data_IF_689892729999
#
_entry.id   IF_689892729999
#
_cell.length_a   1.000
_cell.length_b   1.000
_cell.length_c   1.000
_cell.angle_alpha   90.00
_cell.angle_beta   90.00
_cell.angle_gamma   90.00
#
_symmetry.space_group_name_H-M   'P 1'
#
loop_
_entity.id
_entity.type
_entity.pdbx_description
1 polymer ?
#
# COMPACT_ATOMS: atom_id res chain seq x y z
N UNK A 1 -19.90 31.93 1.63
CA UNK A 1 -18.49 32.21 1.08
C UNK A 1 -18.41 32.36 -0.43
N UNK A 2 -17.08 32.36 -0.96
CA UNK A 2 -16.95 32.44 -2.33
C UNK A 2 -16.81 30.94 -2.99
N UNK A 3 -17.07 29.98 -2.48
CA UNK A 3 -17.69 28.64 -2.84
C UNK A 3 -18.88 28.31 -3.21
N UNK A 4 -19.82 28.97 -2.50
CA UNK A 4 -20.75 29.35 -2.76
C UNK A 4 -21.47 30.39 -3.80
N UNK A 5 -20.67 30.93 -4.17
CA UNK A 5 -20.54 32.22 -5.50
C UNK A 5 -20.34 31.45 -6.21
N UNK A 6 -19.73 30.51 -6.59
CA UNK A 6 -19.37 30.04 -7.63
C UNK A 6 -19.99 28.71 -8.29
N UNK A 7 -20.62 28.96 -9.51
CA UNK A 7 -20.95 27.74 -10.06
C UNK A 7 -20.05 26.43 -10.96
N UNK A 8 -20.41 25.52 -10.93
CA UNK A 8 -19.95 24.09 -11.13
C UNK A 8 -19.35 24.35 -12.92
N UNK A 9 -18.08 24.33 -12.90
CA UNK A 9 -17.54 24.82 -14.61
C UNK A 9 -17.41 26.16 -15.05
N UNK A 10 -17.42 26.85 -13.97
CA UNK A 10 -17.03 28.58 -14.45
C UNK A 10 -15.84 28.35 -14.15
N UNK A 11 -15.16 29.40 -15.38
CA UNK A 11 -13.22 30.00 -15.37
C UNK A 11 -12.95 30.66 -14.16
N UNK A 12 -12.53 30.74 -13.38
CA UNK A 12 -11.87 31.96 -12.47
C UNK A 12 -10.44 31.91 -12.34
N UNK A 13 -9.83 32.99 -12.05
CA UNK A 13 -8.45 32.90 -11.78
C UNK A 13 -8.30 33.12 -10.13
N UNK A 14 -7.59 32.51 -9.18
CA UNK A 14 -7.36 32.56 -8.27
C UNK A 14 -5.86 33.07 -7.63
N UNK A 15 -5.66 34.42 -7.72
CA UNK A 15 -4.38 35.13 -6.95
C UNK A 15 -3.76 34.34 -5.25
N UNK A 16 -3.26 33.52 -5.63
CA UNK A 16 -3.27 33.61 -4.18
C UNK A 16 -2.18 34.39 -3.33
N UNK A 17 -1.45 35.46 -4.57
CA UNK A 17 -0.22 36.20 -3.36
C UNK A 17 -0.99 37.50 -3.33
N UNK A 18 -2.48 37.89 -4.08
CA UNK A 18 -2.99 39.03 -3.53
C UNK A 18 -4.38 38.53 -2.60
N UNK A 19 -4.73 37.20 -2.49
CA UNK A 19 -5.14 36.58 -1.75
C UNK A 19 -7.19 37.00 -2.12
N UNK A 20 -6.97 36.94 -3.43
CA UNK A 20 -8.64 37.42 -4.39
C UNK A 20 -8.76 36.33 -5.39
N UNK A 21 -10.25 35.91 -5.35
CA UNK A 21 -10.63 35.83 -6.81
C UNK A 21 -11.39 36.05 -7.83
N UNK A 22 -11.24 36.21 -8.87
CA UNK A 22 -11.19 37.01 -10.03
C UNK A 22 -12.08 35.90 -11.07
N UNK A 23 -13.17 36.52 -11.39
CA UNK A 23 -14.38 36.26 -12.69
C UNK A 23 -13.31 35.59 -14.14
N UNK A 24 -13.68 34.55 -14.45
CA UNK A 24 -12.72 34.98 -16.01
C UNK A 24 -11.72 34.12 -16.03
N UNK A 25 -10.72 34.08 -16.80
CA UNK A 25 -9.44 34.02 -17.34
C UNK A 25 -8.46 35.21 -16.96
N UNK A 26 -8.03 35.78 -16.10
CA UNK A 26 -7.36 37.05 -16.16
C UNK A 26 -5.62 36.81 -17.06
N UNK A 27 -5.27 36.90 -17.71
CA UNK A 27 -4.47 36.85 -18.71
C UNK A 27 -3.19 37.58 -18.12
N UNK A 28 -3.14 38.63 -17.51
CA UNK A 28 -2.16 39.60 -16.97
C UNK A 28 -1.73 38.90 -15.67
N UNK A 29 -2.20 38.08 -14.45
CA UNK A 29 -2.46 37.41 -13.71
C UNK A 29 -1.56 35.96 -13.73
N UNK A 30 -1.44 35.38 -14.94
CA UNK A 30 -0.94 33.88 -15.49
C UNK A 30 0.26 34.83 -15.85
N UNK A 31 0.06 35.70 -16.60
CA UNK A 31 1.23 36.05 -17.15
C UNK A 31 2.64 36.21 -16.15
N UNK A 32 1.90 37.03 -14.90
CA UNK A 32 2.69 37.32 -13.78
C UNK A 32 2.89 36.49 -13.13
N UNK A 33 2.37 34.87 -13.24
CA UNK A 33 2.32 33.59 -11.93
C UNK A 33 4.42 33.96 -12.43
N UNK A 34 4.81 34.16 -11.05
CA UNK A 34 6.34 34.51 -11.04
C UNK A 34 6.67 32.45 -10.81
N UNK A 35 7.57 31.80 -11.67
CA UNK A 35 7.95 30.64 -11.49
C UNK A 35 8.03 30.82 -9.67
N UNK A 36 7.58 29.55 -9.22
CA UNK A 36 8.76 29.81 -7.66
C UNK A 36 10.47 29.61 -7.51
N UNK A 37 10.84 30.65 -7.59
CA UNK A 37 12.23 30.95 -7.61
C UNK A 37 12.63 30.03 -5.89
N UNK A 38 13.62 29.12 -6.04
CA UNK A 38 14.21 28.14 -5.68
C UNK A 38 15.40 29.01 -4.91
N UNK A 39 14.78 29.74 -4.15
CA UNK A 39 15.80 30.79 -3.44
C UNK A 39 17.03 29.76 -2.81
N UNK A 40 17.36 28.91 -2.77
CA UNK A 40 18.23 27.91 -2.27
C UNK A 40 18.87 27.73 -3.31
N UNK A 41 18.32 27.50 -4.36
CA UNK A 41 19.57 27.12 -5.97
C UNK A 41 20.76 27.78 -5.97
N UNK A 42 22.06 27.10 -5.83
CA UNK A 42 23.36 28.02 -6.14
C UNK A 42 23.89 28.27 -4.62
N UNK A 43 23.11 27.91 -3.70
CA UNK A 43 23.23 28.25 -2.06
C UNK A 43 24.26 27.02 -1.50
N UNK A 44 24.94 27.36 -0.67
CA UNK A 44 26.21 26.17 0.12
C UNK A 44 25.53 24.96 0.48
N UNK A 45 24.44 25.49 1.23
CA UNK A 45 23.48 24.57 1.73
C UNK A 45 22.73 23.76 0.46
N UNK A 46 22.42 24.48 -0.51
CA UNK A 46 21.71 23.22 -1.20
C UNK A 46 22.59 22.04 -2.08
N UNK A 47 24.32 22.48 -2.25
CA UNK A 47 25.15 21.88 -2.87
C UNK A 47 25.00 20.94 -1.71
N UNK A 48 25.68 20.82 -0.55
CA UNK A 48 25.51 20.16 0.60
C UNK A 48 24.50 19.50 0.73
N UNK A 49 23.34 19.67 0.63
CA UNK A 49 22.12 18.67 0.38
C UNK A 49 21.90 18.11 -0.65
N UNK A 50 22.46 18.67 -1.91
CA UNK A 50 22.47 17.69 -3.24
C UNK A 50 23.06 16.28 -3.30
N UNK A 51 24.61 17.02 -2.60
CA UNK A 51 25.99 15.62 -2.32
C UNK A 51 25.38 14.74 -1.39
N UNK A 52 24.71 14.93 -0.23
CA UNK A 52 23.98 13.73 0.67
C UNK A 52 23.13 13.19 -0.05
N UNK A 53 22.37 14.00 -0.83
CA UNK A 53 21.07 13.37 -1.91
C UNK A 53 21.57 11.92 -2.74
N UNK A 54 22.73 11.76 -3.25
CA UNK A 54 23.25 10.82 -3.78
C UNK A 54 23.67 10.10 -3.07
N UNK A 55 23.89 10.12 -1.90
CA UNK A 55 24.41 8.80 -1.01
C UNK A 55 23.02 8.31 -0.01
N UNK A 56 21.44 9.25 -0.39
CA UNK A 56 20.70 8.84 0.53
C UNK A 56 19.38 8.19 -0.57
N UNK A 57 18.85 9.35 -1.17
CA UNK A 57 17.62 9.13 -2.08
C UNK A 57 17.98 8.16 -3.18
N UNK A 58 18.99 7.43 -3.83
CA UNK A 58 18.87 6.17 -4.89
C UNK A 58 18.81 4.95 -4.42
N UNK A 59 18.39 3.81 -5.41
CA UNK A 59 17.97 2.61 -4.72
C UNK A 59 18.58 1.70 -6.00
N UNK A 60 19.78 1.08 -5.43
CA UNK A 60 20.34 0.79 -6.58
C UNK A 60 20.24 -1.13 -6.34
N UNK A 61 19.81 -1.64 -5.18
CA UNK A 61 19.66 -2.83 -5.06
C UNK A 61 18.19 -2.70 -5.22
N UNK A 62 17.83 -3.55 -6.68
CA UNK A 62 16.64 -4.05 -6.51
C UNK A 62 16.07 -5.22 -6.62
N UNK A 63 16.66 -5.88 -7.35
CA UNK A 63 16.56 -7.10 -7.69
C UNK A 63 17.07 -7.98 -6.41
N UNK A 64 16.24 -8.81 -5.21
CA UNK A 64 17.08 -9.45 -4.29
C UNK A 64 17.62 -10.65 -5.16
N UNK A 65 17.24 -11.14 -6.33
CA UNK A 65 17.56 -12.54 -7.22
C UNK A 65 18.68 -12.69 -7.61
N UNK A 66 19.23 -10.95 -7.95
CA UNK A 66 20.45 -10.86 -9.08
C UNK A 66 21.43 -11.07 -7.65
N UNK A 67 22.67 -11.81 -8.42
CA UNK A 67 24.17 -11.87 -8.46
C UNK A 67 24.97 -10.51 -7.27
N UNK A 68 24.16 -9.48 -7.72
CA UNK A 68 24.60 -8.38 -7.31
C UNK A 68 24.13 -7.83 -6.03
N UNK A 69 23.27 -8.66 -5.71
CA UNK A 69 22.69 -8.46 -4.22
C UNK A 69 23.13 -9.17 -2.88
N UNK A 70 24.46 -7.70 -2.60
CA UNK A 70 25.12 -8.07 -1.68
C UNK A 70 25.86 -6.72 -0.96
N UNK A 71 25.93 -7.08 0.81
CA UNK A 71 26.28 -5.90 1.53
C UNK A 71 27.59 -5.02 0.80
N UNK A 72 28.46 -6.05 0.26
CA UNK A 72 29.64 -4.67 -0.84
C UNK A 72 28.92 -3.60 -1.57
N UNK A 73 27.66 -4.21 -2.12
CA UNK A 73 27.43 -2.98 -3.33
C UNK A 73 26.43 -2.14 -2.61
N UNK A 74 25.71 -2.02 -1.59
CA UNK A 74 24.96 -0.95 -1.46
C UNK A 74 25.99 0.47 -1.14
N UNK A 75 25.72 1.40 -1.54
CA UNK A 75 26.28 2.69 -2.07
C UNK A 75 25.33 3.80 -1.12
N UNK A 76 24.17 3.42 -0.66
CA UNK A 76 23.75 4.56 -0.49
C UNK A 76 22.70 3.77 0.99
N UNK A 77 21.79 4.84 1.89
CA UNK A 77 21.18 4.40 3.37
C UNK A 77 20.17 3.37 2.59
N UNK A 78 19.41 4.08 1.26
CA UNK A 78 18.04 3.20 0.42
C UNK A 78 18.80 1.30 0.34
N UNK A 79 20.07 1.57 -0.10
CA UNK A 79 20.66 0.56 -0.50
C UNK A 79 20.40 -0.07 1.09
N UNK A 80 21.57 0.18 1.42
CA UNK A 80 21.41 -0.53 3.07
C UNK A 80 20.19 -0.94 3.67
N UNK A 81 19.09 0.08 3.93
CA UNK A 81 18.06 -0.41 3.94
C UNK A 81 17.06 -1.40 3.76
N UNK A 82 17.31 -1.77 2.27
CA UNK A 82 16.77 -2.41 1.11
C UNK A 82 17.51 -3.75 1.69
N UNK A 83 18.92 -3.88 1.80
CA UNK A 83 19.05 -4.90 1.65
C UNK A 83 19.20 -5.51 3.39
N UNK A 84 19.11 -4.81 3.87
CA UNK A 84 18.89 -5.20 5.62
C UNK A 84 17.26 -5.65 5.79
N UNK A 85 16.53 -4.93 5.17
CA UNK A 85 15.00 -5.64 4.78
C UNK A 85 14.98 -7.01 4.55
N UNK A 86 15.95 -7.45 2.99
CA UNK A 86 15.04 -8.31 2.51
C UNK A 86 16.47 -9.70 3.36
N UNK A 87 17.32 -9.58 3.75
CA UNK A 87 17.90 -10.29 4.51
C UNK A 87 17.16 -10.62 6.00
N UNK A 88 16.19 -9.86 6.44
CA UNK A 88 15.95 -10.35 7.84
C UNK A 88 14.44 -10.86 7.21
N UNK A 89 14.15 -10.91 6.20
CA UNK A 89 12.84 -11.51 5.80
C UNK A 89 13.75 -12.91 5.20
N UNK A 90 14.38 -12.61 4.63
CA UNK A 90 14.88 -13.95 4.19
C UNK A 90 15.21 -15.07 5.35
N UNK A 91 16.12 -14.62 6.77
CA UNK A 91 16.41 -15.54 7.91
C UNK A 91 14.92 -15.49 8.49
N UNK A 92 13.71 -14.66 8.26
CA UNK A 92 12.89 -15.05 9.31
C UNK A 92 11.95 -16.82 8.46
N UNK A 93 12.06 -16.39 7.03
CA UNK A 93 11.73 -17.69 6.00
C UNK A 93 12.25 -19.00 6.35
N UNK A 94 13.80 -18.85 6.44
CA UNK A 94 14.77 -19.82 6.35
C UNK A 94 15.37 -20.32 7.56
N UNK A 95 14.81 -19.37 9.14
CA UNK A 95 15.71 -19.94 10.22
C UNK A 95 14.37 -21.07 10.75
N UNK A 96 13.04 -20.88 10.26
CA UNK A 96 12.51 -22.13 10.93
C UNK A 96 12.86 -23.53 9.82
N UNK A 97 13.50 -23.24 8.90
CA UNK A 97 13.68 -24.88 8.25
C UNK A 97 15.11 -25.08 8.42
N UNK A 98 16.28 -24.55 9.13
CA UNK A 98 17.44 -24.79 9.48
C UNK A 98 17.85 -25.19 10.80
N UNK A 99 17.07 -24.68 11.79
CA UNK A 99 17.36 -24.94 12.70
C UNK A 99 16.07 -25.76 13.42
N UNK A 100 16.28 -26.22 14.35
CA UNK A 100 15.39 -26.90 15.72
C UNK A 100 14.53 -25.86 16.54
N UNK A 101 14.21 -24.72 15.59
CA UNK A 101 13.21 -24.43 16.63
C UNK A 101 11.66 -24.42 15.67
N UNK A 102 10.89 -25.20 15.43
CA UNK A 102 9.60 -24.93 14.59
C UNK A 102 8.66 -24.16 15.03
N UNK A 103 8.78 -23.58 16.18
CA UNK A 103 7.59 -22.58 16.51
C UNK A 103 7.65 -21.47 15.90
N UNK A 104 8.88 -20.52 15.88
CA UNK A 104 8.95 -19.64 15.49
C UNK A 104 9.24 -19.60 13.45
N UNK A 105 9.06 -21.00 12.77
CA UNK A 105 8.96 -20.60 11.84
C UNK A 105 7.77 -20.12 10.75
N UNK A 106 7.98 -19.51 10.03
CA UNK A 106 6.96 -18.63 8.79
C UNK A 106 5.96 -20.28 8.61
N UNK A 107 4.59 -20.28 8.91
CA UNK A 107 4.02 -21.63 8.43
C UNK A 107 2.50 -20.87 7.09
N UNK A 108 2.49 -21.53 6.41
CA UNK A 108 2.26 -21.45 5.23
C UNK A 108 0.82 -21.27 5.38
N UNK A 109 -0.11 -20.58 5.46
CA UNK A 109 -1.65 -20.57 5.82
C UNK A 109 -2.35 -21.47 4.96
N UNK A 110 -3.56 -21.95 5.66
CA UNK A 110 -4.68 -23.27 4.44
C UNK A 110 -5.86 -22.66 4.94
N UNK A 111 -6.64 -22.45 4.15
CA UNK A 111 -8.18 -22.23 3.95
C UNK A 111 -8.92 -22.72 3.79
N UNK A 112 -9.15 -24.64 3.84
CA UNK A 112 -9.86 -25.24 2.86
C UNK A 112 -8.60 -25.59 1.71
N UNK A 113 -7.79 -24.71 1.20
CA UNK A 113 -6.63 -25.22 -0.06
C UNK A 113 -5.15 -24.62 0.68
N UNK A 114 -4.12 -24.28 0.22
CA UNK A 114 -3.44 -23.84 0.91
C UNK A 114 -2.95 -22.31 0.06
N UNK A 115 -2.82 -21.52 0.75
CA UNK A 115 -2.86 -20.01 0.25
C UNK A 115 -1.54 -19.69 -0.24
N UNK A 116 -1.16 -18.78 -0.80
CA UNK A 116 0.21 -18.01 -1.01
C UNK A 116 -0.15 -17.16 -0.01
N UNK A 117 -0.24 -17.40 1.55
CA UNK A 117 -0.12 -16.60 2.48
C UNK A 117 0.78 -17.25 3.30
N UNK A 118 1.84 -16.46 4.30
CA UNK A 118 2.60 -17.21 5.45
C UNK A 118 2.30 -16.47 6.23
N UNK A 119 2.35 -17.26 7.61
CA UNK A 119 1.93 -16.51 8.99
C UNK A 119 3.80 -16.65 10.17
N UNK A 120 3.70 -15.87 10.62
CA UNK A 120 4.54 -16.13 11.25
C UNK A 120 4.36 -15.33 12.80
N UNK A 121 4.15 -16.35 13.72
CA UNK A 121 3.87 -16.41 15.06
C UNK A 121 5.33 -15.52 15.86
N UNK A 122 4.70 -14.75 16.93
CA UNK A 122 5.41 -13.73 17.90
C UNK A 122 5.44 -14.03 19.00
N UNK A 123 4.23 -15.04 19.07
CA UNK A 123 3.79 -15.34 21.02
C UNK A 123 2.66 -16.35 20.54
N UNK A 124 1.67 -15.66 21.06
CA UNK A 124 -0.09 -16.16 21.01
C UNK A 124 -0.75 -16.07 20.36
N UNK A 125 0.06 -15.86 18.96
CA UNK A 125 -1.15 -15.31 17.61
C UNK A 125 -1.58 -17.06 17.19
N UNK A 126 -1.27 -17.94 17.95
CA UNK A 126 -1.89 -18.95 17.36
C UNK A 126 -2.92 -19.95 18.48
N UNK A 127 -4.01 -20.13 18.40
CA UNK A 127 -4.35 -21.10 19.51
C UNK A 127 -4.13 -22.58 20.28
N UNK A 128 -2.54 -22.55 19.74
CA UNK A 128 -1.68 -23.56 20.63
C UNK A 128 -0.51 -23.48 19.50
N UNK A 129 0.19 -24.87 20.12
CA UNK A 129 1.37 -24.87 19.42
C UNK A 129 1.02 -25.54 18.00
N UNK A 130 1.93 -24.90 16.66
CA UNK A 130 1.75 -25.85 15.63
C UNK A 130 3.21 -25.85 14.93
N UNK A 131 3.46 -27.08 15.11
CA UNK A 131 4.77 -27.60 15.10
C UNK A 131 4.82 -27.98 13.07
N UNK A 132 3.52 -28.05 12.57
CA UNK A 132 3.71 -28.30 11.03
C UNK A 132 4.26 -26.73 9.95
N UNK A 133 4.56 -27.07 9.14
CA UNK A 133 4.99 -25.82 8.32
C UNK A 133 3.41 -25.33 8.03
N UNK A 134 2.95 -26.00 8.24
CA UNK A 134 1.11 -25.62 7.40
C UNK A 134 0.33 -25.18 9.13
N UNK A 135 -0.36 -23.96 8.67
CA UNK A 135 -1.50 -23.67 10.08
C UNK A 135 -2.52 -23.10 9.41
N UNK A 136 -3.55 -24.28 9.83
CA UNK A 136 -5.03 -23.84 9.29
C UNK A 136 -5.68 -22.39 9.80
N UNK A 137 -6.26 -22.06 9.30
CA UNK A 137 -7.41 -20.39 9.64
C UNK A 137 -7.61 -20.70 11.09
N UNK A 138 -8.42 -21.46 11.23
CA UNK A 138 -8.92 -21.86 12.44
C UNK A 138 -8.90 -22.06 13.92
N UNK A 139 -6.90 -22.37 13.67
CA UNK A 139 -5.54 -22.39 14.39
C UNK A 139 -5.33 -20.72 14.83
N UNK A 140 -5.79 -19.72 14.01
CA UNK A 140 -5.33 -18.85 14.50
C UNK A 140 -5.97 -17.77 15.75
N UNK A 141 -5.24 -17.47 16.58
CA UNK A 141 -5.78 -16.75 17.40
C UNK A 141 -5.93 -15.01 17.19
N UNK A 142 -4.96 -14.55 16.62
CA UNK A 142 -4.79 -13.21 16.31
C UNK A 142 -6.41 -12.79 16.38
N UNK A 143 -7.32 -11.87 16.85
CA UNK A 143 -8.22 -10.94 16.60
C UNK A 143 -7.99 -9.94 15.25
N UNK A 144 -6.69 -8.95 15.31
CA UNK A 144 -6.96 -8.46 14.05
C UNK A 144 -6.56 -9.26 12.87
N UNK A 145 -5.75 -10.22 12.90
CA UNK A 145 -5.43 -11.09 11.96
C UNK A 145 -7.07 -11.67 11.39
N UNK A 146 -7.36 -12.24 12.28
CA UNK A 146 -8.76 -13.13 11.69
C UNK A 146 -10.00 -12.04 10.95
N UNK A 147 -10.07 -10.92 11.81
CA UNK A 147 -11.03 -9.28 11.16
C UNK A 147 -10.45 -9.33 9.85
N UNK A 148 -9.34 -9.06 9.52
CA UNK A 148 -8.59 -8.65 8.26
C UNK A 148 -8.47 -9.79 7.24
N UNK A 149 -8.85 -10.78 7.72
CA UNK A 149 -8.57 -12.20 6.79
C UNK A 149 -10.28 -12.23 6.26
N UNK A 150 -11.27 -12.16 7.00
CA UNK A 150 -12.47 -12.67 6.81
C UNK A 150 -12.80 -11.25 5.84
N UNK A 151 -12.30 -10.00 5.91
CA UNK A 151 -12.17 -9.07 4.66
C UNK A 151 -11.94 -8.92 3.67
N UNK A 152 -10.54 -10.04 3.63
CA UNK A 152 -9.94 -10.47 2.25
C UNK A 152 -10.80 -11.55 1.53
N UNK A 153 -11.66 -12.55 2.15
CA UNK A 153 -12.50 -13.62 1.62
C UNK A 153 -13.43 -13.18 1.56
N UNK A 154 -14.39 -12.54 1.74
CA UNK A 154 -16.11 -12.39 2.09
C UNK A 154 -16.37 -12.44 0.54
N UNK A 155 -16.08 -11.74 -0.69
CA UNK A 155 -16.11 -11.62 -2.03
C UNK A 155 -14.96 -12.39 -2.28
N UNK A 156 -15.43 -13.33 -3.66
CA UNK A 156 -13.98 -13.55 -4.49
C UNK A 156 -13.76 -12.83 -4.94
N UNK A 157 -12.33 -12.56 -5.20
CA UNK A 157 -12.29 -11.43 -6.31
C UNK A 157 -12.66 -12.08 -8.04
N UNK A 158 -12.90 -11.66 -8.95
CA UNK A 158 -13.33 -11.75 -10.34
C UNK A 158 -12.00 -12.08 -11.13
N UNK A 159 -11.01 -11.44 -10.68
CA UNK A 159 -9.95 -10.78 -11.46
C UNK A 159 -9.62 -9.15 -11.93
N UNK A 160 -8.86 -9.44 -12.98
CA UNK A 160 -8.58 -7.63 -13.04
C UNK A 160 -9.70 -6.80 -13.85
N UNK A 161 -10.02 -6.06 -14.05
CA UNK A 161 -10.43 -5.15 -14.53
C UNK A 161 -10.82 -5.34 -15.72
N UNK A 162 -11.54 -5.48 -16.80
CA UNK A 162 -11.43 -5.63 -18.48
C UNK A 162 -10.76 -4.39 -18.77
N UNK A 163 -9.21 -4.70 -19.54
CA UNK A 163 -8.48 -3.67 -20.22
C UNK A 163 -8.66 -3.57 -21.54
N UNK A 164 -9.30 -1.69 -21.65
CA UNK A 164 -9.10 -1.90 -23.21
C UNK A 164 -8.09 -1.82 -23.66
N UNK A 165 -7.75 -2.22 -25.41
CA UNK A 165 -6.66 -2.64 -26.06
C UNK A 165 -5.70 -1.80 -25.91
N UNK A 166 -5.76 -0.30 -25.53
CA UNK A 166 -5.24 0.66 -25.66
C UNK A 166 -4.49 0.24 -24.31
N UNK A 167 -5.29 0.37 -22.89
CA UNK A 167 -4.39 0.11 -21.54
C UNK A 167 -3.85 -1.55 -21.36
N UNK A 168 -4.26 -2.31 -22.18
CA UNK A 168 -2.92 -3.48 -22.02
C UNK A 168 -1.88 -2.96 -22.68
N UNK A 169 -1.47 -2.57 -23.74
CA UNK A 169 -0.10 -2.06 -24.65
C UNK A 169 0.64 -1.24 -24.07
N UNK A 170 0.18 -0.36 -23.15
CA UNK A 170 0.69 0.82 -22.41
C UNK A 170 1.53 0.13 -21.38
N UNK A 171 0.51 -0.67 -20.48
CA UNK A 171 1.81 -1.75 -19.48
C UNK A 171 2.43 -2.40 -20.35
N UNK A 172 2.36 -3.70 -21.30
CA UNK A 172 3.37 -3.97 -21.44
C UNK A 172 4.51 -2.96 -22.26
N UNK A 173 4.29 -1.61 -22.63
CA UNK A 173 5.28 -0.97 -22.78
C UNK A 173 6.12 -0.55 -21.52
N UNK A 174 5.22 0.08 -20.81
CA UNK A 174 6.20 0.32 -19.20
C UNK A 174 6.58 -0.83 -18.60
N UNK A 175 6.45 -2.07 -18.79
CA UNK A 175 7.10 -3.38 -17.74
C UNK A 175 7.83 -3.31 -18.63
N UNK A 176 8.00 -3.31 -20.07
CA UNK A 176 9.66 -3.17 -21.23
C UNK A 176 10.38 -2.05 -20.89
N UNK A 177 10.11 -1.11 -20.59
CA UNK A 177 10.32 0.03 -20.41
C UNK A 177 11.02 0.53 -18.72
N UNK A 178 10.51 -0.09 -18.19
CA UNK A 178 11.30 -0.51 -16.58
C UNK A 178 11.37 -2.17 -16.36
N UNK A 179 13.21 -2.08 -16.52
CA UNK A 179 13.12 -3.84 -16.11
C UNK A 179 13.09 -3.90 -14.61
N UNK A 180 12.57 -3.36 -13.64
CA UNK A 180 12.76 -3.63 -12.61
C UNK A 180 10.90 -3.84 -12.17
N UNK A 181 10.27 -3.84 -13.25
CA UNK A 181 8.67 -4.37 -13.25
C UNK A 181 8.86 -6.09 -13.94
N UNK A 182 10.16 -6.60 -14.71
CA UNK A 182 9.86 -8.03 -15.10
C UNK A 182 9.22 -9.32 -14.05
N UNK A 183 8.08 -10.13 -14.36
CA UNK A 183 7.87 -10.77 -13.53
C UNK A 183 8.47 -12.25 -13.43
N UNK A 184 9.83 -12.29 -14.74
CA UNK A 184 9.96 -13.50 -14.66
C UNK A 184 11.40 -13.92 -14.09
N UNK A 185 11.80 -12.82 -12.86
CA UNK A 185 12.88 -13.14 -12.15
C UNK A 185 12.28 -13.69 -10.84
N UNK A 186 11.58 -14.20 -10.47
CA UNK A 186 11.33 -14.66 -8.82
C UNK A 186 12.66 -15.63 -8.46
N UNK A 187 13.69 -15.22 -7.64
CA UNK A 187 13.68 -16.56 -7.03
C UNK A 187 12.87 -16.84 -5.71
N UNK A 188 13.61 -18.29 -5.82
CA UNK A 188 12.26 -19.31 -4.36
C UNK A 188 12.35 -18.10 -3.28
N UNK A 189 12.15 -17.36 -3.06
CA UNK A 189 12.51 -16.32 -1.57
C UNK A 189 12.10 -14.63 -2.32
N UNK A 190 11.37 -14.04 -3.76
CA UNK A 190 10.88 -13.24 -4.10
C UNK A 190 9.62 -12.93 -3.39
N UNK A 191 9.57 -12.27 -2.73
CA UNK A 191 8.24 -11.69 -1.60
C UNK A 191 7.65 -11.99 -1.79
N UNK A 192 6.93 -13.04 -0.80
CA UNK A 192 6.36 -13.95 0.04
C UNK A 192 4.97 -12.75 0.20
N UNK A 193 3.40 -12.86 0.61
CA UNK A 193 2.63 -12.56 1.09
C UNK A 193 2.46 -12.63 2.78
N UNK A 194 2.97 -12.09 3.88
CA UNK A 194 3.20 -12.84 5.10
C UNK A 194 1.94 -11.94 6.30
N UNK A 195 1.71 -12.57 7.00
CA UNK A 195 1.48 -12.04 8.83
C UNK A 195 2.68 -12.04 9.30
N UNK A 196 2.33 -11.23 10.09
CA UNK A 196 3.26 -11.36 11.62
C UNK A 196 2.09 -11.10 12.77
N UNK A 197 2.13 -12.63 13.65
CA UNK A 197 0.83 -12.38 14.59
C UNK A 197 1.33 -12.71 15.87
N UNK A 198 0.50 -11.80 17.15
CA UNK A 198 0.26 -11.84 18.15
C UNK A 198 -1.24 -12.23 18.35
N UNK A 199 -1.70 -12.16 19.54
CA UNK A 199 -3.05 -12.21 19.63
C UNK A 199 -4.29 -11.10 19.74
N UNK A 200 -3.27 -9.61 19.72
CA UNK A 200 -3.89 -8.73 19.83
C UNK A 200 -3.22 -7.82 18.43
N UNK A 201 -2.21 -8.54 17.95
CA UNK A 201 -1.24 -7.72 16.72
C UNK A 201 -1.61 -8.30 15.23
N UNK A 202 -1.48 -7.36 14.93
CA UNK A 202 -1.08 -8.01 13.12
C UNK A 202 -0.46 -7.30 12.63
N UNK A 203 1.13 -7.75 11.28
CA UNK A 203 1.81 -7.09 10.34
C UNK A 203 1.48 -7.75 9.23
N UNK A 204 0.67 -7.17 8.43
CA UNK A 204 0.88 -7.94 6.59
C UNK A 204 1.70 -7.38 6.25
N UNK A 205 2.13 -7.24 5.30
CA UNK A 205 3.22 -7.58 4.65
C UNK A 205 2.79 -7.95 3.09
N UNK A 206 2.25 -7.57 1.86
CA UNK A 206 1.94 -7.79 0.73
C UNK A 206 2.26 -7.00 -0.30
N UNK A 207 2.67 -8.03 -1.79
CA UNK A 207 2.44 -7.71 -2.72
C UNK A 207 2.08 -8.20 -3.75
N UNK A 208 1.05 -7.95 -4.65
CA UNK A 208 -0.08 -8.50 -5.76
C UNK A 208 0.31 -7.75 -6.67
N UNK A 209 1.55 -8.42 -7.04
CA UNK A 209 2.50 -7.65 -8.68
C UNK A 209 3.34 -6.86 -8.24
N UNK A 210 2.50 -5.39 -8.96
CA UNK A 210 3.38 -3.79 -9.05
C UNK A 210 2.44 -3.22 -7.56
N UNK A 211 1.51 -3.40 -7.12
CA UNK A 211 1.48 -3.28 -5.76
C UNK A 211 1.63 -3.16 -5.04
N UNK A 212 1.87 -2.80 -3.40
CA UNK A 212 2.77 -3.00 -2.30
C UNK A 212 1.59 -2.21 -1.41
N UNK A 213 1.37 -3.08 -0.39
CA UNK A 213 0.32 -2.44 0.62
C UNK A 213 0.51 -3.44 2.10
N UNK A 214 0.82 -2.46 3.18
CA UNK A 214 1.14 -3.25 4.46
C UNK A 214 -0.37 -2.92 5.57
N UNK A 215 -0.73 -3.12 6.09
CA UNK A 215 -1.60 -3.41 7.38
C UNK A 215 -0.78 -3.96 8.16
N UNK A 216 -0.86 -2.78 9.50
CA UNK A 216 -0.37 -3.13 10.88
C UNK A 216 -1.60 -3.01 11.62
N UNK A 217 -2.11 -3.41 12.39
CA UNK A 217 -2.73 -3.41 13.38
C UNK A 217 -2.45 -3.54 15.11
N UNK A 218 -3.28 -3.00 15.95
CA UNK A 218 -3.22 -3.43 17.23
C UNK A 218 -5.13 -3.63 18.26
N UNK A 219 -5.39 -4.32 17.86
CA UNK A 219 -6.69 -4.40 18.84
C UNK A 219 -6.71 -5.37 20.11
N UNK A 220 -7.19 -4.41 21.13
CA UNK A 220 -7.06 -4.89 22.36
C UNK A 220 -8.48 -4.27 22.72
N UNK A 221 -8.94 -4.71 24.18
CA UNK A 221 -10.16 -4.23 25.34
C UNK A 221 -9.81 -3.36 25.40
N UNK A 222 -8.90 -2.38 25.27
CA UNK A 222 -8.59 -0.83 25.79
C UNK A 222 -8.14 -0.28 24.59
N UNK A 223 -9.66 0.44 24.26
CA UNK A 223 -9.95 1.69 23.42
C UNK A 223 -8.48 2.70 22.59
N UNK A 224 -7.46 2.80 24.10
CA UNK A 224 -6.76 3.82 23.51
C UNK A 224 -5.47 3.58 23.03
N UNK A 225 -4.79 1.96 23.09
CA UNK A 225 -3.97 1.32 22.93
C UNK A 225 -4.68 0.84 21.37
N UNK A 226 -5.39 0.94 20.67
CA UNK A 226 -5.98 0.59 19.54
C UNK A 226 -5.67 0.89 18.14
N UNK A 227 -4.98 0.62 17.40
CA UNK A 227 -4.50 1.58 16.27
C UNK A 227 -5.10 0.32 15.09
N UNK A 228 -5.43 0.97 13.79
CA UNK A 228 -4.86 0.40 12.38
C UNK A 228 -4.19 1.33 11.81
N UNK A 229 -2.50 1.20 10.87
CA UNK A 229 -2.10 1.76 10.34
C UNK A 229 -2.30 1.14 8.71
N UNK A 230 -2.31 2.03 7.93
CA UNK A 230 -2.32 0.99 6.38
C UNK A 230 -1.35 1.78 5.64
N UNK A 231 -0.60 1.28 4.84
CA UNK A 231 -0.01 2.39 3.23
C UNK A 231 0.11 1.43 2.26
N UNK A 232 0.11 2.50 1.74
CA UNK A 232 -0.46 1.82 -0.27
C UNK A 232 0.59 2.56 -1.11
N UNK A 233 1.10 1.85 -2.03
CA UNK A 233 1.82 2.61 -3.26
C UNK A 233 1.94 1.39 -4.47
N UNK A 234 2.50 2.17 -5.68
CA UNK A 234 2.84 1.78 -6.62
C UNK A 234 1.97 1.42 -7.73
N UNK A 235 1.96 1.03 -9.04
CA UNK A 235 0.83 0.26 -9.89
C UNK A 235 1.83 -0.25 -11.14
N UNK A 236 1.14 -0.99 -12.12
CA UNK A 236 1.45 -1.29 -13.23
C UNK A 236 1.21 0.01 -14.08
N UNK A 237 0.50 0.99 -14.54
CA UNK A 237 0.11 1.98 -14.97
C UNK A 237 0.97 3.15 -14.68
N UNK A 238 0.55 4.33 -15.68
CA UNK A 238 1.52 5.80 -15.48
C UNK A 238 1.17 6.02 -14.43
N UNK A 239 1.64 6.99 -13.86
CA UNK A 239 1.70 7.85 -12.51
C UNK A 239 0.35 8.58 -12.43
N UNK A 240 -0.28 8.99 -13.45
CA UNK A 240 -1.59 9.41 -13.13
C UNK A 240 -2.47 8.12 -12.98
N UNK A 241 -2.88 7.25 -13.18
CA UNK A 241 -3.60 6.31 -13.32
C UNK A 241 -3.56 5.77 -11.71
N UNK A 242 -2.52 5.81 -11.52
CA UNK A 242 -1.70 5.35 -10.19
C UNK A 242 -2.33 6.17 -8.76
N UNK A 243 -1.56 7.21 -9.51
CA UNK A 243 -2.18 8.60 -8.42
C UNK A 243 -4.10 8.75 -8.30
N UNK A 244 -4.76 8.37 -9.56
CA UNK A 244 -6.46 8.38 -9.26
C UNK A 244 -6.78 7.35 -8.47
N UNK A 245 -5.84 6.22 -8.55
CA UNK A 245 -6.17 4.78 -8.04
C UNK A 245 -6.13 5.23 -6.73
N UNK A 246 -5.10 6.10 -5.83
CA UNK A 246 -4.64 6.21 -4.50
C UNK A 246 -5.57 6.99 -4.45
N UNK A 247 -6.13 7.89 -4.78
CA UNK A 247 -7.35 8.99 -4.34
C UNK A 247 -8.58 8.46 -3.98
N UNK A 248 -8.96 7.36 -5.17
CA UNK A 248 -10.17 6.49 -4.55
C UNK A 248 -10.23 5.69 -3.74
N UNK A 249 -9.15 5.05 -3.46
CA UNK A 249 -8.54 4.06 -1.65
C UNK A 249 -9.18 4.86 -0.76
N UNK A 250 -8.17 6.28 -0.85
CA UNK A 250 -8.14 6.75 0.21
C UNK A 250 -9.74 7.88 0.17
N UNK A 251 -10.72 7.95 -0.66
CA UNK A 251 -11.77 8.81 -0.66
C UNK A 251 -12.86 7.33 0.14
N UNK A 252 -12.72 5.98 -0.40
CA UNK A 252 -13.22 4.89 0.51
C UNK A 252 -12.97 5.05 1.90
N UNK A 253 -11.99 4.76 2.25
CA UNK A 253 -11.13 4.42 3.24
C UNK A 253 -11.71 6.14 4.71
N UNK A 254 -11.91 7.20 4.03
CA UNK A 254 -12.17 8.30 4.92
C UNK A 254 -14.02 8.10 5.07
N UNK A 255 -14.67 7.69 4.29
CA UNK A 255 -16.03 6.65 4.94
C UNK A 255 -16.29 5.88 5.73
N UNK A 256 -15.08 5.04 5.90
CA UNK A 256 -14.79 4.38 6.91
C UNK A 256 -14.11 5.05 8.33
N UNK A 257 -14.03 6.16 8.54
CA UNK A 257 -13.33 7.42 9.69
C UNK A 257 -12.12 7.09 9.73
N UNK A 258 -11.00 6.27 8.70
CA UNK A 258 -9.69 6.42 8.29
C UNK A 258 -9.40 7.64 8.60
N UNK A 259 -7.89 8.89 8.99
CA UNK A 259 -7.43 10.14 8.37
C UNK A 259 -6.34 9.46 7.48
N UNK A 260 -6.64 9.77 6.51
CA UNK A 260 -5.62 9.16 5.08
C UNK A 260 -5.03 10.78 4.68
N UNK A 261 -3.65 10.53 4.02
CA UNK A 261 -2.65 11.18 3.86
C UNK A 261 -2.28 10.85 2.33
N UNK A 262 -2.47 11.77 1.46
CA UNK A 262 -1.75 11.27 -0.07
C UNK A 262 -0.44 12.12 -0.43
N UNK A 263 0.44 11.64 -1.16
CA UNK A 263 1.63 12.00 -1.79
C UNK A 263 1.79 11.28 -3.02
N UNK A 264 1.11 11.92 -4.11
CA UNK A 264 1.34 10.91 -5.88
C UNK A 264 0.82 9.62 -5.34
N UNK A 265 1.31 8.66 -5.72
CA UNK A 265 0.84 7.40 -5.82
C UNK A 265 0.74 6.77 -4.37
N UNK A 266 1.11 7.33 -3.33
CA UNK A 266 1.65 7.22 -2.51
C UNK A 266 0.29 7.49 -1.17
N UNK A 267 -0.24 6.46 -0.56
CA UNK A 267 -1.52 6.21 0.03
C UNK A 267 -0.76 6.57 1.87
N UNK A 268 -1.32 7.02 3.19
CA UNK A 268 -1.59 6.15 4.07
C UNK A 268 -2.59 6.91 4.47
N UNK A 269 -3.31 6.30 5.83
CA UNK A 269 -4.27 5.65 6.50
C UNK A 269 -4.14 5.48 8.38
N UNK A 270 -4.15 6.04 8.74
CA UNK A 270 -5.03 5.87 10.17
C UNK A 270 -5.93 6.19 10.93
N UNK A 271 -6.59 4.72 11.72
CA UNK A 271 -6.92 4.75 12.80
C UNK A 271 -7.20 4.47 14.11
N UNK A 272 -7.09 5.36 15.03
CA UNK A 272 -6.55 4.91 16.39
C UNK A 272 -8.05 5.70 17.37
N UNK A 273 -7.52 4.83 19.04
CA UNK A 273 -8.78 5.27 19.84
C UNK A 273 -10.16 4.40 19.98
N UNK A 274 -10.03 3.51 19.53
CA UNK A 274 -11.77 3.23 19.44
C UNK A 274 -11.68 1.40 20.13
N UNK A 275 -13.01 1.37 20.14
CA UNK A 275 -13.71 -0.36 21.06
C UNK A 275 -12.94 -1.18 19.90
N UNK A 276 -12.46 -2.33 20.65
CA UNK A 276 -12.23 -3.27 20.10
C UNK A 276 -13.30 -3.79 18.84
N UNK A 277 -14.69 -4.27 19.18
CA UNK A 277 -15.25 -4.35 17.93
C UNK A 277 -15.49 -3.47 16.72
N UNK A 278 -15.08 -2.10 17.11
CA UNK A 278 -15.34 -1.20 15.82
C UNK A 278 -14.17 -1.50 15.24
N UNK A 279 -13.12 -1.83 15.65
CA UNK A 279 -11.44 -1.96 14.99
C UNK A 279 -11.38 -3.02 14.08
N UNK A 280 -12.02 -4.24 14.77
CA UNK A 280 -12.42 -5.47 14.04
C UNK A 280 -13.31 -5.29 12.70
N UNK A 281 -14.35 -4.10 13.11
CA UNK A 281 -15.48 -4.23 11.86
C UNK A 281 -14.26 -3.66 10.57
N UNK A 282 -13.81 -2.38 10.96
CA UNK A 282 -12.82 -1.30 9.80
C UNK A 282 -11.54 -2.31 9.52
N UNK A 283 -11.16 -3.29 10.37
CA UNK A 283 -10.06 -4.54 9.96
C UNK A 283 -10.80 -5.15 8.59
N UNK A 284 -12.08 -5.65 8.60
CA UNK A 284 -13.15 -6.36 8.00
C UNK A 284 -12.64 -5.66 6.56
N UNK A 285 -13.31 -4.17 6.48
CA UNK A 285 -13.05 -3.34 5.52
C UNK A 285 -12.10 -2.97 4.72
N UNK A 286 -10.83 -3.34 4.71
CA UNK A 286 -9.42 -2.76 4.99
C UNK A 286 -9.27 -4.43 4.10
N UNK A 287 -9.71 -5.10 4.57
CA UNK A 287 -9.05 -6.76 4.03
C UNK A 287 -9.88 -6.68 2.92
N UNK A 288 -11.20 -6.44 2.70
CA UNK A 288 -11.63 -6.13 1.35
C UNK A 288 -10.82 -5.35 0.55
N UNK A 289 -10.84 -3.97 0.91
CA UNK A 289 -9.76 -3.00 -0.28
C UNK A 289 -8.65 -3.94 -0.55
N UNK A 290 -8.24 -4.12 0.36
CA UNK A 290 -6.74 -4.94 0.03
C UNK A 290 -6.51 -5.99 -1.19
N UNK A 291 -7.82 -6.90 -1.11
CA UNK A 291 -7.96 -7.45 -2.40
C UNK A 291 -8.81 -6.93 -3.54
N UNK A 292 -9.63 -6.14 -3.27
CA UNK A 292 -10.88 -5.43 -4.37
C UNK A 292 -10.30 -4.41 -5.25
N UNK A 293 -9.15 -3.71 -4.43
CA UNK A 293 -8.33 -2.53 -5.12
C UNK A 293 -6.96 -2.53 -5.87
N UNK A 294 -6.92 -4.13 -6.26
CA UNK A 294 -5.83 -4.59 -7.18
C UNK A 294 -5.84 -4.40 -8.45
N UNK A 295 -4.43 -4.00 -9.22
CA UNK A 295 -5.38 -3.93 -10.38
C UNK A 295 -5.76 -2.43 -10.84
N UNK A 296 -6.37 -2.16 -10.12
CA UNK A 296 -7.31 -0.76 -10.29
C UNK A 296 -7.51 0.19 -11.32
N UNK A 297 -6.28 0.52 -11.06
CA UNK A 297 -5.29 1.18 -11.69
C UNK A 297 -5.38 1.25 -13.78
N UNK A 298 -5.55 0.06 -13.72
CA UNK A 298 -5.88 -0.21 -15.01
C UNK A 298 -6.85 0.42 -15.83
N UNK A 299 -7.89 0.21 -14.93
CA UNK A 299 -9.31 0.85 -15.44
C UNK A 299 -9.54 2.43 -14.93
N UNK A 300 -8.37 3.30 -14.17
CA UNK A 300 -9.02 4.58 -13.85
C UNK A 300 -9.47 5.35 -14.69
N UNK A 301 -9.11 5.42 -16.03
CA UNK A 301 -9.48 6.48 -17.24
C UNK A 301 -11.20 6.75 -17.27
N UNK A 302 -11.68 5.60 -17.12
CA UNK A 302 -13.46 5.46 -17.36
C UNK A 302 -14.62 6.45 -15.88
N UNK A 303 -14.59 7.32 -15.94
CA UNK A 303 -15.67 8.01 -15.00
C UNK A 303 -16.74 7.32 -14.35
N UNK A 304 -17.40 6.33 -15.82
CA UNK A 304 -18.56 5.70 -15.44
C UNK A 304 -18.54 4.58 -14.45
N UNK A 305 -17.43 3.57 -15.01
CA UNK A 305 -16.64 2.85 -14.54
C UNK A 305 -16.52 2.23 -12.62
N UNK A 306 -15.67 3.79 -12.60
CA UNK A 306 -15.19 4.14 -11.15
C UNK A 306 -16.45 4.44 -10.17
N UNK A 307 -17.33 4.82 -10.82
CA UNK A 307 -18.79 5.03 -10.09
C UNK A 307 -19.15 4.31 -10.12
N UNK A 308 -19.59 3.22 -10.64
CA UNK A 308 -20.07 2.16 -10.94
C UNK A 308 -19.20 0.89 -9.76
N UNK A 309 -18.15 1.01 -10.10
CA UNK A 309 -17.35 0.10 -9.10
C UNK A 309 -17.09 0.51 -7.48
N UNK A 310 -17.35 1.75 -7.24
CA UNK A 310 -17.61 2.25 -6.13
C UNK A 310 -18.61 1.87 -5.31
N UNK A 311 -19.85 1.94 -5.99
CA UNK A 311 -21.19 1.32 -5.70
C UNK A 311 -21.18 -0.35 -5.07
N UNK A 312 -20.73 -1.03 -5.98
CA UNK A 312 -20.65 -2.45 -5.87
C UNK A 312 -19.73 -2.78 -4.55
N UNK A 313 -18.55 -2.02 -4.62
CA UNK A 313 -17.62 -2.15 -3.47
C UNK A 313 -18.23 -2.21 -1.96
N UNK A 314 -18.95 -0.67 -2.16
CA UNK A 314 -19.58 -0.15 -0.98
C UNK A 314 -20.99 -1.40 -0.67
N UNK A 315 -21.66 -1.77 -1.50
CA UNK A 315 -22.74 -2.75 -1.14
C UNK A 315 -21.99 -4.33 -0.88
N UNK A 316 -20.48 -4.31 -1.61
CA UNK A 316 -20.35 -5.84 -0.83
C UNK A 316 -19.60 -5.32 0.29
N UNK A 317 -19.33 -4.49 0.80
CA UNK A 317 -18.49 -4.00 2.33
C UNK A 317 -20.02 -3.71 2.98
N UNK A 318 -21.37 -3.18 2.71
CA UNK A 318 -21.69 -3.64 3.32
C UNK A 318 -22.54 -4.99 3.85
N UNK A 319 -22.31 -5.88 3.24
CA UNK A 319 -22.42 -7.59 3.63
C UNK A 319 -21.52 -7.81 5.02
N UNK A 320 -20.56 -7.21 5.09
CA UNK A 320 -19.53 -7.30 6.40
C UNK A 320 -20.30 -6.44 7.49
N UNK A 321 -20.80 -5.53 7.56
CA UNK A 321 -21.94 -5.01 8.47
C UNK A 321 -22.24 -5.91 9.41
#
# INVERSE_FOLDING_TARGET
GACEALESGRVVTVDAGGHTVFDGRVEALLARARQPKNLMLGSPVYSALEEAARHILPLNLLDPGDTSFRARNCRTLHDITRYSHEKAVWEMFRFGTEHDFPQAAAKQLVCGVRKQFWVVNLDDGFSGEVLDPLVQVDQIASIPMLALWKGMNVVAWEGPPPVHTTGFLSVMFEATANPELEPATQAEFAVKNYFMISKNYVSLQSRFGFHFCTVEALVSERASENYIAFQFKGGAANMERRVLRARFVADLLQEFDFNTRLREDSLTARLEDREQSFMEHRLRVLGYLVIHTRQLDMAMTDAAAITERRERMIRDISTLL
#
